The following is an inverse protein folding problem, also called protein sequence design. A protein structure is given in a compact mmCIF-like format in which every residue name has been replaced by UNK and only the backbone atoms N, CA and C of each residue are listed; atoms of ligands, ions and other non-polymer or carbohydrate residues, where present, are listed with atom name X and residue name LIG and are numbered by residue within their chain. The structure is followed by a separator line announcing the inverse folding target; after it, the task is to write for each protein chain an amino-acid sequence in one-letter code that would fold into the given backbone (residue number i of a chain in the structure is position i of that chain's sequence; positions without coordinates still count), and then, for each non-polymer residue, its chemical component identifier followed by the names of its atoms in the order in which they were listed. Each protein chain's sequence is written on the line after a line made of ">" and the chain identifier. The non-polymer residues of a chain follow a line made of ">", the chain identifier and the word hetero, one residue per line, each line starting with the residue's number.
data_IF_027751703813
#
_entry.id   IF_027751703813
#
_cell.length_a   1.000
_cell.length_b   1.000
_cell.length_c   1.000
_cell.angle_alpha   90.00
_cell.angle_beta   90.00
_cell.angle_gamma   90.00
#
_symmetry.space_group_name_H-M   'P 1'
#
loop_
_entity.id
_entity.type
_entity.pdbx_description
1 polymer ?
#
# COMPACT_ATOMS: atom_id res chain seq x y z
N UNK A 1 -4.22 31.29 15.24
CA UNK A 1 -5.17 29.68 14.76
C UNK A 1 -4.47 28.75 15.60
N UNK A 2 -5.40 27.72 16.04
CA UNK A 2 -4.80 26.53 17.34
C UNK A 2 -5.02 25.47 15.93
N UNK A 3 -4.53 24.25 16.15
CA UNK A 3 -4.93 22.95 15.64
C UNK A 3 -4.75 22.26 16.38
N UNK A 4 -5.53 20.88 16.28
CA UNK A 4 -5.39 19.89 17.62
C UNK A 4 -4.40 19.29 17.83
N UNK A 5 -3.63 19.34 16.52
CA UNK A 5 -1.90 18.60 16.14
C UNK A 5 -1.43 17.33 16.72
N UNK A 6 -0.56 16.86 16.86
CA UNK A 6 0.43 15.91 17.39
C UNK A 6 0.94 16.64 18.44
N UNK A 7 1.48 16.28 19.81
CA UNK A 7 2.09 16.64 20.68
C UNK A 7 3.83 16.79 20.25
N UNK A 8 4.33 18.55 20.51
CA UNK A 8 6.03 18.11 20.10
C UNK A 8 6.72 17.22 20.92
N UNK A 9 5.59 16.44 22.00
CA UNK A 9 6.49 15.77 23.16
C UNK A 9 6.47 14.44 22.89
N UNK A 10 6.07 13.91 21.47
CA UNK A 10 5.38 12.72 21.33
C UNK A 10 6.90 11.42 21.27
N UNK A 11 6.97 10.58 22.08
CA UNK A 11 8.13 9.69 22.42
C UNK A 11 8.37 8.80 21.08
N UNK A 12 9.29 8.84 20.62
CA UNK A 12 9.99 8.20 19.66
C UNK A 12 10.69 6.75 20.06
N UNK A 13 9.68 5.71 20.49
CA UNK A 13 9.79 4.29 20.66
C UNK A 13 10.63 4.00 19.24
N UNK A 14 11.34 2.99 20.03
CA UNK A 14 12.08 1.71 19.19
C UNK A 14 12.38 0.46 19.92
N UNK A 15 11.66 -0.50 18.82
CA UNK A 15 11.62 -2.13 19.29
C UNK A 15 12.86 -2.43 19.52
N UNK A 16 13.33 -3.27 21.19
CA UNK A 16 14.39 -3.46 21.70
C UNK A 16 15.19 -4.68 20.75
N UNK A 17 14.60 -5.41 19.52
CA UNK A 17 15.20 -6.46 18.84
C UNK A 17 15.23 -5.78 17.56
N UNK A 18 16.32 -5.92 17.00
CA UNK A 18 16.19 -5.66 15.38
C UNK A 18 15.21 -6.89 14.23
N UNK A 19 14.08 -6.06 14.36
CA UNK A 19 12.91 -7.23 13.77
C UNK A 19 12.60 -5.89 12.05
N UNK A 20 12.02 -6.60 11.36
CA UNK A 20 11.16 -5.76 10.28
C UNK A 20 9.65 -5.83 10.32
N UNK A 21 9.06 -4.76 9.64
CA UNK A 21 7.90 -4.45 8.92
C UNK A 21 8.58 -4.58 7.49
N UNK A 22 7.19 -5.10 6.59
CA UNK A 22 7.30 -4.49 5.43
C UNK A 22 5.82 -4.37 5.11
N UNK A 23 5.27 -3.43 4.08
CA UNK A 23 4.28 -3.04 3.13
C UNK A 23 4.02 -3.35 2.12
N UNK A 24 3.43 -4.05 1.78
CA UNK A 24 2.64 -4.20 0.49
C UNK A 24 1.42 -3.68 -0.10
N UNK A 25 1.38 -2.28 -0.64
CA UNK A 25 -0.26 -1.80 -1.12
C UNK A 25 -0.12 -2.29 -1.91
N UNK A 26 -2.68 -2.56 -2.12
CA UNK A 26 -3.00 -2.56 -3.14
C UNK A 26 -2.33 -3.52 -4.39
N UNK A 27 -2.45 -4.83 -3.45
CA UNK A 27 -2.22 -6.25 -4.65
C UNK A 27 -2.99 -6.53 -5.96
N UNK A 28 -4.35 -5.87 -5.90
CA UNK A 28 -5.47 -6.14 -6.69
C UNK A 28 -5.79 -7.45 -7.24
N UNK A 29 -5.74 -8.50 -6.25
CA UNK A 29 -5.46 -9.93 -6.99
C UNK A 29 -7.03 -10.20 -8.16
N UNK A 30 -6.80 -10.51 -9.12
CA UNK A 30 -7.94 -10.67 -10.16
C UNK A 30 -7.69 -9.90 -11.45
N UNK A 31 -7.02 -8.86 -11.16
CA UNK A 31 -6.34 -8.05 -12.40
C UNK A 31 -5.88 -8.55 -13.29
N UNK A 32 -5.99 -8.16 -14.26
CA UNK A 32 -5.32 -8.35 -15.48
C UNK A 32 -3.91 -8.21 -15.74
N UNK A 33 -3.88 -6.75 -15.07
CA UNK A 33 -2.70 -5.93 -14.98
C UNK A 33 -1.90 -6.78 -14.16
N UNK A 34 -1.97 -7.51 -12.91
CA UNK A 34 -1.51 -8.02 -11.57
C UNK A 34 -0.27 -8.17 -12.17
N UNK A 35 0.91 -7.46 -10.99
CA UNK A 35 2.48 -7.78 -11.55
C UNK A 35 2.67 -9.27 -11.31
N UNK A 36 2.43 -10.50 -11.41
CA UNK A 36 2.37 -11.47 -11.16
C UNK A 36 3.90 -11.94 -10.95
N UNK A 37 4.94 -12.01 -11.92
CA UNK A 37 6.43 -12.16 -11.98
C UNK A 37 7.36 -11.45 -10.45
N UNK A 38 6.42 -9.82 -10.43
CA UNK A 38 7.33 -9.23 -9.54
C UNK A 38 6.90 -9.52 -8.06
N UNK A 39 5.60 -9.64 -7.98
CA UNK A 39 4.73 -9.91 -6.74
C UNK A 39 5.52 -11.59 -6.32
N UNK A 40 6.13 -12.88 -7.42
CA UNK A 40 6.49 -13.82 -7.09
C UNK A 40 7.68 -13.34 -6.48
N UNK A 41 8.99 -12.74 -7.55
CA UNK A 41 10.13 -12.83 -6.74
C UNK A 41 10.26 -11.97 -5.63
N UNK A 42 9.14 -11.27 -4.92
CA UNK A 42 8.72 -10.52 -3.69
C UNK A 42 8.71 -11.86 -2.63
N UNK A 43 7.92 -12.64 -3.06
CA UNK A 43 7.82 -13.76 -1.79
C UNK A 43 8.86 -14.85 -2.35
N UNK A 44 9.50 -15.34 -3.36
CA UNK A 44 10.80 -16.01 -3.20
C UNK A 44 12.07 -15.51 -2.35
N UNK A 45 11.93 -13.78 -2.51
CA UNK A 45 12.82 -12.88 -1.35
C UNK A 45 12.19 -13.06 0.26
N UNK A 46 11.27 -12.90 0.67
CA UNK A 46 10.59 -13.12 1.50
C UNK A 46 10.62 -14.44 2.33
N UNK A 47 10.38 -15.33 1.31
CA UNK A 47 11.03 -16.61 1.67
C UNK A 47 12.79 -17.12 1.76
N UNK A 48 13.63 -16.13 1.47
CA UNK A 48 15.12 -16.17 1.85
C UNK A 48 15.71 -16.71 -0.04
N UNK A 49 14.98 -17.50 -0.58
CA UNK A 49 15.24 -18.02 -1.87
C UNK A 49 15.57 -16.94 -2.96
N UNK A 50 15.63 -15.70 -2.70
CA UNK A 50 16.24 -14.52 -3.66
C UNK A 50 17.19 -13.25 -3.44
N UNK A 51 18.29 -13.19 -3.46
CA UNK A 51 18.83 -11.84 -3.26
C UNK A 51 19.54 -12.10 -3.20
N UNK A 52 21.16 -11.22 -2.75
CA UNK A 52 22.13 -11.25 -1.97
C UNK A 52 22.55 -12.08 -0.64
N UNK A 53 23.33 -12.39 0.20
CA UNK A 53 23.36 -12.90 1.24
C UNK A 53 22.52 -11.47 2.53
N UNK A 54 22.87 -10.63 2.32
CA UNK A 54 22.29 -9.08 3.14
C UNK A 54 21.19 -9.32 2.73
N UNK A 55 20.74 -9.33 2.02
CA UNK A 55 18.84 -9.31 1.05
C UNK A 55 18.42 -10.47 1.78
N UNK A 56 18.56 -11.78 1.76
CA UNK A 56 18.24 -13.33 2.67
C UNK A 56 18.48 -12.81 3.89
N UNK A 57 19.19 -12.10 4.57
CA UNK A 57 19.50 -12.15 6.18
C UNK A 57 18.30 -11.70 6.94
N UNK A 58 18.06 -10.52 6.02
CA UNK A 58 17.12 -8.88 6.21
C UNK A 58 15.62 -9.73 5.97
N UNK A 59 15.56 -10.75 5.32
CA UNK A 59 14.36 -11.61 4.80
C UNK A 59 13.85 -12.34 6.36
N UNK A 60 14.78 -12.95 6.64
CA UNK A 60 15.21 -13.51 8.05
C UNK A 60 14.40 -12.85 9.27
N UNK A 61 14.51 -11.70 9.31
CA UNK A 61 14.53 -10.69 10.45
C UNK A 61 13.01 -9.98 10.32
N UNK A 62 12.22 -10.61 8.76
CA UNK A 62 10.70 -9.65 9.16
C UNK A 62 9.86 -10.58 9.84
N UNK A 63 9.21 -10.09 10.52
CA UNK A 63 8.25 -10.40 11.29
C UNK A 63 6.79 -10.11 11.05
N UNK A 64 6.44 -8.89 10.77
CA UNK A 64 5.24 -8.07 10.13
C UNK A 64 5.27 -8.00 8.49
N UNK A 65 4.12 -8.26 8.09
CA UNK A 65 3.66 -8.15 7.02
C UNK A 65 2.00 -7.55 6.66
N UNK A 66 2.09 -5.80 6.44
CA UNK A 66 1.37 -5.16 6.31
C UNK A 66 0.85 -5.25 4.99
N UNK A 67 -0.34 -5.58 4.47
CA UNK A 67 -1.58 -5.34 3.56
C UNK A 67 -2.55 -4.23 3.79
N UNK A 68 -2.26 -3.41 3.25
CA UNK A 68 -2.64 -1.81 3.22
C UNK A 68 -4.19 -1.25 2.42
N UNK A 69 -5.10 -2.78 2.73
CA UNK A 69 -6.85 -3.11 1.28
C UNK A 69 -6.03 -2.72 -0.10
N UNK A 70 -7.36 -3.03 -0.42
CA UNK A 70 -7.25 -3.50 -2.33
C UNK A 70 -6.38 -4.83 -2.41
N UNK A 71 -6.85 -6.19 -1.21
CA UNK A 71 -6.21 -7.35 -1.53
C UNK A 71 -6.58 -7.49 -2.64
N UNK A 72 -7.78 -7.96 -3.03
CA UNK A 72 -8.44 -7.92 -4.94
C UNK A 72 -9.09 -7.24 -5.37
N UNK A 73 -9.19 -6.94 -6.76
CA UNK A 73 -9.53 -6.07 -7.57
C UNK A 73 -11.28 -5.71 -7.34
N UNK A 74 -11.73 -6.45 -6.83
CA UNK A 74 -13.32 -6.76 -6.66
C UNK A 74 -13.98 -6.80 -8.06
N UNK A 75 -15.32 -7.14 -7.92
CA UNK A 75 -16.31 -7.16 -9.14
C UNK A 75 -17.50 -5.53 -9.08
N UNK A 76 -17.38 -4.91 -10.01
CA UNK A 76 -18.09 -3.86 -10.08
C UNK A 76 -17.58 -2.96 -9.52
N UNK A 77 -16.38 -2.39 -9.23
CA UNK A 77 -16.00 -1.09 -8.60
C UNK A 77 -16.24 -0.25 -9.60
N UNK A 78 -16.28 -0.12 -10.96
CA UNK A 78 -15.56 1.76 -11.40
C UNK A 78 -16.37 0.46 -13.00
N UNK A 79 -17.00 1.58 -14.17
CA UNK A 79 -17.74 1.28 -15.32
C UNK A 79 -16.84 0.82 -16.18
N UNK A 80 -17.00 -0.28 -16.76
CA UNK A 80 -15.70 -1.03 -17.94
C UNK A 80 -15.05 -2.06 -17.09
N UNK A 81 -15.19 -2.14 -16.15
CA UNK A 81 -14.22 -2.88 -14.93
C UNK A 81 -14.06 -4.50 -15.72
N UNK A 82 -15.35 -5.15 -15.73
CA UNK A 82 -14.93 -6.60 -16.77
C UNK A 82 -14.35 -6.91 -17.82
N UNK A 83 -13.29 -5.23 -18.50
CA UNK A 83 -11.91 -5.75 -19.31
C UNK A 83 -11.20 -5.69 -18.87
N UNK A 84 -10.84 -5.03 -17.43
CA UNK A 84 -9.63 -5.43 -17.21
C UNK A 84 -9.43 -6.39 -15.47
N UNK A 85 -10.62 -7.48 -15.98
CA UNK A 85 -10.95 -8.57 -14.85
C UNK A 85 -10.40 -9.86 -15.21
N UNK A 86 -8.66 -10.61 -15.06
CA UNK A 86 -8.63 -11.91 -14.84
C UNK A 86 -9.78 -12.62 -14.31
N UNK A 87 -10.34 -12.51 -13.27
CA UNK A 87 -11.26 -13.52 -12.28
C UNK A 87 -12.39 -12.62 -11.74
N UNK A 88 -13.10 -13.02 -12.80
CA UNK A 88 -14.92 -12.16 -12.55
C UNK A 88 -15.41 -12.27 -11.49
N UNK A 89 -15.23 -13.21 -10.71
CA UNK A 89 -15.50 -13.59 -9.19
C UNK A 89 -14.88 -13.95 -7.98
N UNK A 90 -15.89 -12.88 -7.25
CA UNK A 90 -15.29 -12.25 -6.05
C UNK A 90 -14.51 -13.21 -4.83
N UNK A 91 -15.43 -14.64 -4.85
CA UNK A 91 -15.02 -15.54 -4.23
C UNK A 91 -13.50 -16.26 -4.59
N UNK A 92 -13.49 -16.37 -5.92
CA UNK A 92 -12.25 -17.03 -7.21
C UNK A 92 -10.96 -15.51 -6.51
N UNK A 93 -11.57 -14.67 -6.65
CA UNK A 93 -10.18 -13.58 -6.53
C UNK A 93 -9.52 -13.68 -4.93
N UNK A 94 -10.54 -13.80 -3.85
CA UNK A 94 -10.01 -14.40 -2.70
C UNK A 94 -8.90 -15.81 -2.88
N UNK A 95 -9.28 -16.98 -3.61
CA UNK A 95 -9.23 -17.92 -3.20
C UNK A 95 -7.93 -17.48 -3.95
N UNK A 96 -7.44 -16.98 -5.18
CA UNK A 96 -6.26 -16.53 -5.56
C UNK A 96 -5.49 -15.64 -4.84
N UNK A 97 -5.75 -14.92 -4.32
CA UNK A 97 -5.21 -14.10 -3.09
C UNK A 97 -4.51 -15.11 -1.97
N UNK A 98 -5.56 -16.01 -1.44
CA UNK A 98 -5.50 -16.91 -0.53
C UNK A 98 -3.82 -17.58 -1.31
N UNK A 99 -3.75 -17.93 -2.10
CA UNK A 99 -2.64 -19.15 -2.81
C UNK A 99 -1.50 -18.19 -2.95
N UNK A 100 -1.27 -16.78 -2.86
CA UNK A 100 0.22 -15.97 -3.12
C UNK A 100 0.30 -15.86 -1.63
N UNK A 101 -1.11 -15.33 -0.44
CA UNK A 101 -0.39 -15.46 0.89
C UNK A 101 -0.55 -16.62 1.66
N UNK A 102 -0.58 -18.08 1.31
CA UNK A 102 0.31 -18.75 2.13
C UNK A 102 1.69 -19.15 1.87
N UNK A 103 2.02 -18.70 0.50
CA UNK A 103 3.49 -18.78 0.80
C UNK A 103 4.17 -17.68 1.64
N UNK A 104 3.71 -16.90 2.39
CA UNK A 104 4.30 -15.84 3.12
C UNK A 104 4.58 -17.21 4.65
N UNK A 105 5.58 -17.33 4.71
CA UNK A 105 6.18 -18.10 5.85
C UNK A 105 5.79 -17.58 7.32
N UNK A 106 5.03 -18.61 7.95
CA UNK A 106 4.05 -19.03 9.10
C UNK A 106 5.03 -17.71 10.26
N UNK A 107 5.99 -17.95 10.22
CA UNK A 107 7.12 -17.12 11.16
C UNK A 107 6.54 -15.57 10.94
N UNK A 108 5.96 -15.03 10.19
CA UNK A 108 6.05 -13.74 9.58
C UNK A 108 4.00 -13.64 9.83
N UNK A 109 3.76 -12.52 11.03
CA UNK A 109 2.33 -12.51 11.28
C UNK A 109 1.81 -11.28 10.79
N UNK A 110 0.61 -11.73 9.64
CA UNK A 110 0.11 -10.78 8.22
C UNK A 110 -1.00 -9.62 8.75
N UNK A 111 -1.00 -8.82 8.80
CA UNK A 111 -1.69 -7.81 9.35
C UNK A 111 -2.37 -6.95 8.17
N UNK A 112 -3.80 -7.50 7.74
CA UNK A 112 -4.58 -7.02 6.74
C UNK A 112 -5.66 -6.15 7.37
N UNK A 113 -5.96 -5.01 6.04
CA UNK A 113 -6.54 -4.10 6.59
C UNK A 113 -7.53 -4.01 5.34
N UNK A 114 -8.80 -3.79 4.87
CA UNK A 114 -9.92 -3.60 3.82
C UNK A 114 -9.84 -2.32 3.13
N UNK A 115 -9.66 -2.41 1.98
CA UNK A 115 -10.04 -1.31 1.30
C UNK A 115 -11.71 -1.09 0.34
N UNK A 116 -11.59 0.14 -0.67
CA UNK A 116 -12.66 0.22 -1.09
C UNK A 116 -12.98 -0.90 -2.70
N UNK A 117 -12.25 -1.78 -2.96
CA UNK A 117 -12.27 -2.80 -3.77
C UNK A 117 -12.58 -4.39 -3.22
N UNK A 118 -12.47 -4.24 -2.15
CA UNK A 118 -12.55 -5.24 -0.94
C UNK A 118 -14.09 -5.74 -0.72
N UNK A 119 -14.61 -7.04 -0.36
CA UNK A 119 -15.94 -7.52 -0.47
C UNK A 119 -16.31 -6.67 1.05
N UNK A 120 -17.47 -5.78 0.93
CA UNK A 120 -17.84 -5.04 2.48
C UNK A 120 -18.52 -3.72 1.69
N UNK A 121 -18.67 -2.64 3.03
CA UNK A 121 -19.30 -1.46 2.66
C UNK A 121 -18.21 -0.82 1.79
N UNK A 122 -18.62 0.22 0.89
CA UNK A 122 -17.49 1.09 0.51
C UNK A 122 -17.31 2.62 1.20
N UNK A 123 -18.14 2.89 2.11
CA UNK A 123 -18.43 3.95 3.25
C UNK A 123 -17.45 3.54 4.36
N UNK A 124 -16.35 4.30 4.90
CA UNK A 124 -15.95 4.50 5.71
C UNK A 124 -16.71 4.98 7.12
N UNK A 125 -16.33 4.07 8.76
CA UNK A 125 -15.64 3.27 8.63
C UNK A 125 -15.77 1.65 8.43
N UNK A 126 -15.12 0.80 7.27
CA UNK A 126 -15.12 -0.27 6.55
C UNK A 126 -14.85 -1.47 7.67
N UNK A 127 -15.72 -2.41 8.01
CA UNK A 127 -15.63 -3.34 8.99
C UNK A 127 -14.74 -4.43 8.03
N UNK A 128 -13.79 -5.28 8.82
CA UNK A 128 -13.31 -6.96 8.30
C UNK A 128 -13.55 -7.02 7.12
N UNK A 129 -12.97 -7.60 6.28
CA UNK A 129 -13.75 -8.03 5.11
C UNK A 129 -14.76 -9.26 5.11
N UNK A 130 -15.68 -9.04 4.25
CA UNK A 130 -16.85 -10.09 4.71
C UNK A 130 -16.30 -11.64 4.46
N UNK A 131 -16.08 -12.75 6.00
CA UNK A 131 -15.82 -13.49 5.41
C UNK A 131 -16.64 -14.85 4.66
N UNK A 132 -17.69 -14.56 4.58
CA UNK A 132 -19.01 -15.34 3.24
C UNK A 132 -18.04 -15.12 2.12
N UNK A 133 -16.99 -13.98 1.57
CA UNK A 133 -16.18 -14.03 0.18
C UNK A 133 -14.86 -14.54 0.33
N UNK A 134 -14.16 -14.33 1.89
CA UNK A 134 -13.06 -14.32 2.01
C UNK A 134 -12.67 -15.62 2.63
N UNK A 135 -13.23 -16.72 3.13
CA UNK A 135 -12.85 -17.92 3.93
C UNK A 135 -11.48 -18.05 3.64
N UNK A 136 -10.99 -18.57 2.21
CA UNK A 136 -9.57 -18.75 2.73
C UNK A 136 -8.78 -18.39 3.11
N UNK A 137 -8.87 -16.72 3.57
CA UNK A 137 -7.68 -15.93 3.86
C UNK A 137 -8.13 -15.99 5.58
N UNK A 138 -9.22 -16.01 5.89
CA UNK A 138 -9.50 -16.06 7.14
C UNK A 138 -8.84 -17.86 8.05
N UNK A 139 -8.50 -18.76 6.68
CA UNK A 139 -8.08 -20.05 7.26
C UNK A 139 -6.43 -19.92 7.19
N UNK A 140 -6.06 -18.94 6.81
CA UNK A 140 -4.28 -18.46 7.02
C UNK A 140 -3.99 -18.29 8.66
N UNK A 141 -2.61 -19.46 9.11
CA UNK A 141 -2.62 -19.11 10.48
C UNK A 141 -2.17 -18.40 11.43
N UNK A 142 -1.45 -17.64 10.80
CA UNK A 142 -0.42 -16.20 10.37
C UNK A 142 -0.77 -15.02 10.17
N UNK A 143 -2.64 -14.77 10.25
CA UNK A 143 -3.47 -13.47 10.03
C UNK A 143 -4.07 -12.92 10.63
N UNK A 144 -4.00 -11.49 11.06
CA UNK A 144 -5.13 -10.71 11.54
C UNK A 144 -5.98 -10.08 10.56
N UNK A 145 -7.32 -9.68 10.48
CA UNK A 145 -7.81 -8.62 9.76
C UNK A 145 -8.38 -7.87 10.58
N UNK A 146 -8.28 -6.83 10.32
CA UNK A 146 -8.83 -5.41 10.87
C UNK A 146 -9.84 -5.02 10.05
N UNK A 147 -10.54 -3.88 10.32
CA UNK A 147 -11.41 -2.63 9.79
C UNK A 147 -10.47 -1.66 9.60
N UNK A 148 -11.17 -0.97 8.52
CA UNK A 148 -10.26 0.54 8.12
C UNK A 148 -11.13 1.65 8.44
N UNK A 149 -10.61 2.47 9.02
CA UNK A 149 -9.28 2.16 9.69
C UNK A 149 -9.43 1.33 11.19
N UNK A 150 -7.89 1.25 11.57
CA UNK A 150 -7.31 0.68 12.42
C UNK A 150 -6.77 1.09 13.85
N UNK A 151 -6.25 0.32 14.60
CA UNK A 151 -5.28 0.56 15.30
C UNK A 151 -4.74 -0.71 16.13
N UNK A 152 -3.43 -1.49 15.61
CA UNK A 152 -3.03 -2.65 15.92
C UNK A 152 -1.37 -1.95 16.53
N UNK A 153 -0.85 -3.28 17.52
CA UNK A 153 -0.36 -2.65 18.23
C UNK A 153 0.80 -4.11 18.25
N UNK A 154 2.30 -3.91 17.60
CA UNK A 154 3.27 -4.57 17.45
C UNK A 154 4.01 -4.84 17.60
N UNK A 155 5.32 -5.86 18.36
CA UNK A 155 6.43 -6.02 18.53
C UNK A 155 6.59 -5.40 20.16
N UNK A 156 5.14 -5.71 20.82
CA UNK A 156 5.25 -5.44 22.60
C UNK A 156 5.92 -6.84 23.03
N UNK A 157 6.29 -6.39 24.00
CA UNK A 157 7.41 -7.48 24.96
C UNK A 157 6.99 -6.81 26.77
N UNK A 158 7.07 -7.75 27.96
CA UNK A 158 6.68 -7.69 28.85
C UNK A 158 7.31 -6.03 29.64
N UNK A 159 8.86 -5.47 28.26
CA UNK A 159 9.81 -4.24 28.60
C UNK A 159 9.21 -3.50 27.53
N UNK A 160 8.60 -3.81 26.59
CA UNK A 160 8.69 -3.03 25.48
C UNK A 160 6.65 -2.49 25.28
N UNK A 161 6.28 -1.67 25.35
CA UNK A 161 4.46 -1.43 25.29
C UNK A 161 4.37 -1.32 23.97
N UNK A 162 5.41 -2.04 22.55
CA UNK A 162 5.00 -1.78 21.34
C UNK A 162 4.80 -0.75 20.55
N UNK A 163 4.97 -1.09 19.43
CA UNK A 163 4.28 -0.01 18.06
C UNK A 163 3.02 0.64 18.06
N UNK A 164 2.73 1.17 18.45
CA UNK A 164 0.86 1.49 17.49
C UNK A 164 0.60 2.03 16.55
N UNK A 165 0.12 1.19 15.79
CA UNK A 165 0.28 1.56 14.05
C UNK A 165 -1.21 1.87 13.77
N UNK A 166 -1.59 3.11 13.13
CA UNK A 166 -2.80 3.65 12.76
C UNK A 166 -2.91 2.87 11.32
N UNK A 167 -3.74 1.96 10.94
CA UNK A 167 -4.24 1.58 10.05
C UNK A 167 -5.23 2.31 9.27
N UNK A 168 -5.01 3.41 7.87
CA UNK A 168 -6.23 3.76 6.72
C UNK A 168 -5.88 3.63 5.88
N UNK A 169 -6.75 2.88 4.49
CA UNK A 169 -6.58 3.07 3.69
C UNK A 169 -6.68 3.90 2.61
N UNK A 170 -7.11 5.06 2.97
CA UNK A 170 -6.46 6.23 2.40
C UNK A 170 -7.74 6.83 1.00
N UNK A 171 -9.20 6.75 1.76
CA UNK A 171 -10.51 7.00 0.64
C UNK A 171 -10.63 8.70 1.02
N UNK A 172 -9.97 9.40 2.10
CA UNK A 172 -10.25 10.84 1.87
C UNK A 172 -8.87 11.08 0.72
N UNK A 173 -7.83 10.80 0.38
CA UNK A 173 -6.35 11.09 0.09
C UNK A 173 -7.25 11.84 -1.29
N UNK A 174 -7.42 11.40 -2.16
CA UNK A 174 -8.11 12.43 -3.34
C UNK A 174 -8.64 13.20 -3.11
N UNK A 175 -9.68 13.71 -2.15
CA UNK A 175 -10.29 14.58 -1.82
C UNK A 175 -9.04 15.95 -1.54
N UNK A 176 -8.40 15.55 -0.17
CA UNK A 176 -7.50 16.39 0.09
C UNK A 176 -6.06 16.93 -0.96
N UNK A 177 -5.89 15.65 -1.43
CA UNK A 177 -4.81 15.89 -3.28
C UNK A 177 -5.27 17.33 -3.86
N UNK A 178 -6.63 17.27 -4.35
CA UNK A 178 -7.53 18.07 -4.99
C UNK A 178 -7.62 19.45 -4.74
N UNK A 179 -8.01 19.57 -3.49
CA UNK A 179 -9.14 20.53 -3.06
C UNK A 179 -7.73 21.13 -1.39
N UNK A 180 -7.16 20.89 -1.69
CA UNK A 180 -6.19 21.87 -0.14
C UNK A 180 -5.44 22.33 -1.20
N UNK A 181 -4.91 23.78 -1.48
CA UNK A 181 -4.10 24.57 -2.38
C UNK A 181 -2.74 23.99 -2.31
N UNK A 182 -2.11 24.14 -0.79
CA UNK A 182 -1.40 23.80 -0.65
C UNK A 182 -0.41 22.56 -1.19
N UNK A 183 -1.35 21.62 -1.39
CA UNK A 183 -0.53 19.71 -1.36
C UNK A 183 -0.93 19.89 -2.50
N UNK A 184 -2.11 20.59 -3.67
CA UNK A 184 -2.42 20.82 -4.80
C UNK A 184 -0.90 21.48 -5.78
N UNK A 185 -1.16 22.30 -4.77
CA UNK A 185 0.55 22.90 -5.58
C UNK A 185 1.92 22.55 -5.56
N UNK A 186 1.63 21.90 -4.54
CA UNK A 186 2.97 20.91 -4.00
C UNK A 186 2.80 19.23 -5.11
N UNK A 187 2.21 19.33 -6.09
CA UNK A 187 1.90 18.37 -6.71
C UNK A 187 0.70 16.64 -6.50
N UNK A 188 -0.09 17.60 -5.18
CA UNK A 188 -1.65 16.93 -5.62
C UNK A 188 -1.45 15.54 -4.83
N UNK A 189 -2.06 14.49 -5.54
CA UNK A 189 -2.06 12.86 -4.81
C UNK A 189 -0.09 12.50 -5.32
N UNK A 190 0.86 13.26 -5.66
CA UNK A 190 2.22 12.64 -5.65
C UNK A 190 2.75 13.21 -4.04
N UNK A 191 1.49 14.40 -3.62
CA UNK A 191 2.21 14.62 -2.16
C UNK A 191 0.98 13.88 -1.21
N UNK A 192 1.69 12.76 -0.84
CA UNK A 192 0.85 11.68 -0.25
C UNK A 192 1.60 12.57 0.91
N UNK A 193 2.55 12.69 1.65
CA UNK A 193 3.51 12.40 2.73
C UNK A 193 2.53 13.97 3.19
N UNK A 194 2.46 14.73 2.57
CA UNK A 194 1.31 16.62 2.81
C UNK A 194 -0.29 16.01 3.52
N UNK A 195 -0.45 15.28 2.69
CA UNK A 195 -1.79 14.58 2.68
C UNK A 195 -1.78 13.60 4.34
N UNK A 196 -1.03 12.97 4.26
CA UNK A 196 -0.74 12.39 5.83
C UNK A 196 -0.53 13.42 7.24
N UNK A 197 0.32 14.13 6.89
CA UNK A 197 0.46 15.38 8.05
C UNK A 197 -0.65 15.81 7.74
N UNK A 198 -1.52 16.81 6.62
CA UNK A 198 -2.64 16.95 6.83
C UNK A 198 -3.93 16.58 8.09
N UNK A 199 -3.83 15.17 8.08
CA UNK A 199 -4.79 14.84 8.81
C UNK A 199 -4.46 14.51 10.14
N UNK A 200 -3.02 14.04 10.36
CA UNK A 200 -2.78 14.23 11.90
C UNK A 200 -2.76 15.31 12.12
N UNK A 201 -2.51 16.52 11.77
CA UNK A 201 -2.73 17.72 11.75
C UNK A 201 -4.06 18.32 12.56
N UNK A 202 -5.26 17.43 11.93
CA UNK A 202 -6.48 17.59 12.31
C UNK A 202 -7.22 16.90 13.54
N UNK A 203 -6.32 15.63 13.78
CA UNK A 203 -6.52 13.99 14.67
C UNK A 203 -7.49 13.82 13.97
N UNK A 204 -7.33 13.65 12.18
CA UNK A 204 -9.28 12.85 11.98
C UNK A 204 -8.97 12.53 10.60
N UNK A 205 -9.17 11.44 10.41
CA UNK A 205 -8.75 10.99 8.67
C UNK A 205 -9.49 11.26 7.35
N UNK A 206 -11.16 12.02 7.66
CA UNK A 206 -11.75 12.90 6.83
C UNK A 206 -12.49 13.71 7.31
N UNK A 207 -11.67 15.18 8.01
CA UNK A 207 -12.10 16.38 8.49
C UNK A 207 -13.14 17.09 7.60
N UNK A 208 -13.33 17.23 6.56
CA UNK A 208 -14.21 17.85 6.05
C UNK A 208 -15.15 17.05 5.66
N UNK A 209 -16.75 17.13 5.33
CA UNK A 209 -17.82 16.35 5.10
C UNK A 209 -18.03 15.74 3.50
N UNK A 210 -18.33 14.70 3.31
CA UNK A 210 -17.53 14.23 1.78
C UNK A 210 -16.38 13.82 1.35
N UNK A 211 -15.50 14.22 2.29
CA UNK A 211 -14.15 13.66 1.91
C UNK A 211 -13.72 12.54 1.17
N UNK A 212 -14.43 11.52 2.07
CA UNK A 212 -14.27 10.24 1.81
C UNK A 212 -16.39 9.68 2.29
N UNK A 213 -16.85 8.60 1.53
CA UNK A 213 -17.86 8.70 1.95
C UNK A 213 -17.81 7.70 2.74
N UNK A 214 -18.74 8.16 4.32
CA UNK A 214 -18.63 8.11 5.65
C UNK A 214 -20.12 7.16 6.09
N UNK A 215 -20.15 6.58 6.99
CA UNK A 215 -21.44 6.33 7.36
C UNK A 215 -21.95 6.88 9.19
N UNK A 216 -21.94 7.67 9.62
CA UNK A 216 -21.95 8.14 10.56
C UNK A 216 -22.20 7.16 11.83
N UNK A 217 -21.93 6.91 12.68
CA UNK A 217 -22.73 5.90 14.02
C UNK A 217 -22.60 6.89 15.18
N UNK A 218 -23.74 6.95 15.77
CA UNK A 218 -24.40 7.90 17.06
C UNK A 218 -23.78 8.06 17.62
N UNK A 219 -23.12 7.22 18.29
CA UNK A 219 -21.69 7.28 19.57
C UNK A 219 -20.54 7.59 19.29
N UNK A 220 -20.31 7.14 18.56
CA UNK A 220 -18.53 7.20 17.81
C UNK A 220 -17.98 8.01 16.72
N UNK A 221 -17.30 8.85 16.21
CA UNK A 221 -16.63 9.32 15.18
C UNK A 221 -14.96 8.19 15.23
N UNK A 222 -14.94 6.89 14.39
CA UNK A 222 -14.48 6.00 13.98
C UNK A 222 -13.11 6.87 13.01
N UNK A 223 -13.32 7.68 12.45
CA UNK A 223 -12.66 8.36 11.99
C UNK A 223 -11.62 9.56 12.77
N UNK A 224 -11.44 9.92 13.81
CA UNK A 224 -10.85 10.59 14.64
C UNK A 224 -9.63 9.86 15.34
N UNK A 225 -8.59 10.21 14.83
CA UNK A 225 -7.08 10.40 15.16
C UNK A 225 -7.09 10.38 16.99
N UNK A 226 -7.91 9.78 17.94
CA UNK A 226 -8.01 9.86 19.24
C UNK A 226 -6.34 9.50 19.86
N UNK A 227 -5.97 8.28 19.78
CA UNK A 227 -4.40 8.15 20.09
C UNK A 227 -3.43 8.67 19.07
N UNK A 228 -2.32 9.24 19.33
CA UNK A 228 -1.11 9.50 18.01
C UNK A 228 -0.53 8.45 18.18
N UNK A 229 -0.44 7.98 16.99
CA UNK A 229 0.47 6.60 16.77
C UNK A 229 2.31 6.61 16.95
N UNK A 230 2.51 5.71 16.66
CA UNK A 230 3.88 5.61 16.12
C UNK A 230 4.54 5.56 14.90
N UNK A 231 3.00 4.82 13.83
CA UNK A 231 3.28 4.56 12.57
C UNK A 231 2.02 5.00 12.06
N UNK A 232 1.76 5.64 10.90
CA UNK A 232 0.50 5.51 9.92
C UNK A 232 0.77 5.04 8.55
N UNK A 233 -0.08 4.24 8.52
CA UNK A 233 -0.08 3.18 7.51
C UNK A 233 -1.29 3.37 6.38
N UNK A 234 -0.84 3.88 5.31
CA UNK A 234 -1.93 3.85 4.41
C UNK A 234 -1.46 3.26 2.38
N UNK A 235 -3.02 3.14 1.68
CA UNK A 235 -2.48 2.39 0.46
C UNK A 235 -2.83 3.68 -0.26
N UNK A 236 -3.46 2.83 -1.43
CA UNK A 236 -4.51 3.58 -2.28
C UNK A 236 -4.21 4.61 -3.50
N UNK A 237 -3.13 5.36 -3.37
CA UNK A 237 -2.70 6.30 -4.13
C UNK A 237 -1.62 5.40 -4.96
N UNK A 238 -1.39 4.19 -4.83
CA UNK A 238 -0.79 2.99 -5.58
C UNK A 238 1.30 4.01 -5.57
N UNK A 239 1.29 4.77 -4.55
CA UNK A 239 2.32 5.33 -4.79
C UNK A 239 3.35 5.10 -3.39
N UNK A 240 4.86 4.93 -3.28
CA UNK A 240 5.41 4.56 -2.18
C UNK A 240 6.04 6.21 -2.02
N UNK A 241 5.38 6.49 -0.87
CA UNK A 241 5.80 7.66 0.33
C UNK A 241 6.02 7.52 1.54
N UNK A 242 7.29 7.86 2.15
CA UNK A 242 7.66 7.34 3.37
C UNK A 242 8.29 8.83 4.11
N UNK A 243 7.91 9.63 5.22
CA UNK A 243 7.75 10.63 5.93
C UNK A 243 7.62 10.35 7.60
N UNK A 244 8.03 11.42 8.52
CA UNK A 244 8.48 11.61 9.57
C UNK A 244 7.22 12.92 10.01
N UNK A 245 6.27 12.79 10.65
CA UNK A 245 6.25 14.43 11.55
C UNK A 245 5.77 13.73 12.74
N UNK A 246 6.66 14.80 13.54
CA UNK A 246 6.67 14.37 14.50
C UNK A 246 6.34 13.33 15.53
N UNK A 247 7.85 12.57 15.38
CA UNK A 247 7.70 11.11 15.50
C UNK A 247 6.92 10.14 15.06
N UNK A 248 6.28 10.77 14.29
CA UNK A 248 5.28 9.80 13.79
C UNK A 248 5.92 9.15 12.47
N UNK A 249 5.92 7.56 12.00
CA UNK A 249 6.69 7.23 10.88
C UNK A 249 5.52 6.94 10.02
N UNK A 250 5.34 7.95 8.72
CA UNK A 250 4.00 7.91 7.82
C UNK A 250 4.45 7.03 6.63
N UNK A 251 3.96 6.01 6.21
CA UNK A 251 4.08 4.88 5.31
C UNK A 251 2.88 5.13 4.41
N UNK A 252 3.26 5.42 2.99
CA UNK A 252 1.56 4.80 2.34
C UNK A 252 2.60 3.80 1.29
N UNK A 253 1.89 2.60 1.32
CA UNK A 253 2.54 1.68 0.42
C UNK A 253 2.23 1.69 -1.60
N UNK A 254 3.12 1.09 -2.07
CA UNK A 254 3.07 1.07 -3.56
C UNK A 254 2.22 0.64 -4.04
N UNK A 255 1.68 -0.47 -5.46
CA UNK A 255 0.95 -1.22 -5.67
C UNK A 255 1.82 -2.71 -6.06
N UNK A 256 0.71 -3.33 -7.10
CA UNK A 256 1.02 -4.37 -7.39
C UNK A 256 0.64 -4.74 -8.86
N UNK A 257 0.14 -3.82 -9.02
CA UNK A 257 -0.53 -3.89 -10.71
C UNK A 257 0.24 -3.17 -11.46
N UNK A 258 0.18 -3.01 -12.60
CA UNK A 258 0.26 -2.02 -14.16
C UNK A 258 -0.60 -0.89 -13.96
N UNK A 259 -0.41 0.64 -14.35
CA UNK A 259 -1.14 1.07 -15.02
C UNK A 259 -2.60 0.98 -15.63
N UNK A 260 -3.64 1.10 -15.00
CA UNK A 260 -4.87 0.66 -16.02
C UNK A 260 -5.31 2.02 -16.70
N UNK A 261 -5.91 2.10 -17.94
CA UNK A 261 -6.79 3.44 -17.92
C UNK A 261 -7.28 4.09 -17.23
N UNK A 262 -8.23 3.28 -16.57
CA UNK A 262 -9.10 4.23 -15.38
C UNK A 262 -8.31 5.04 -14.41
N UNK A 263 -6.80 4.35 -14.15
CA UNK A 263 -5.51 5.28 -13.37
C UNK A 263 -5.20 6.36 -13.98
N UNK A 264 -5.21 6.26 -15.21
CA UNK A 264 -4.61 7.29 -15.98
C UNK A 264 -5.55 8.20 -15.95
N UNK A 265 -6.69 8.24 -16.48
CA UNK A 265 -8.37 9.24 -16.53
C UNK A 265 -7.98 9.57 -14.96
N UNK A 266 -7.97 9.04 -13.69
CA UNK A 266 -7.97 9.30 -12.45
C UNK A 266 -6.87 10.36 -11.66
N UNK A 267 -5.69 10.76 -13.08
CA UNK A 267 -4.48 11.37 -12.70
C UNK A 267 -3.54 10.85 -11.77
N UNK A 268 -3.37 9.23 -11.39
CA UNK A 268 -2.79 8.51 -10.91
C UNK A 268 -1.40 8.13 -11.50
N UNK A 269 -0.34 8.38 -10.85
CA UNK A 269 0.74 7.59 -11.32
C UNK A 269 1.56 6.62 -10.72
N UNK A 270 1.21 5.37 -10.71
CA UNK A 270 1.13 4.34 -9.58
C UNK A 270 2.93 4.20 -9.83
N UNK A 271 3.56 3.49 -8.92
CA UNK A 271 4.90 2.88 -8.55
C UNK A 271 4.72 2.01 -8.15
N UNK A 272 4.53 0.89 -8.94
CA UNK A 272 4.56 -0.69 -8.51
C UNK A 272 5.58 -1.34 -8.31
N UNK A 273 5.28 -2.46 -7.59
CA UNK A 273 6.70 -3.53 -7.51
C UNK A 273 7.71 -2.66 -6.67
N UNK A 274 7.15 -2.00 -5.90
CA UNK A 274 8.03 -1.01 -4.36
C UNK A 274 7.68 -1.51 -3.17
N UNK A 275 8.90 -2.79 -2.20
CA UNK A 275 8.18 -2.90 -1.06
C UNK A 275 9.19 -2.00 0.22
N UNK A 276 7.87 -1.39 0.68
CA UNK A 276 8.77 -1.05 1.77
C UNK A 276 9.06 -1.84 3.18
N UNK A 277 10.73 -1.81 3.49
CA UNK A 277 10.60 -2.20 4.74
C UNK A 277 11.33 -1.23 5.77
N UNK A 278 10.70 -1.56 6.96
CA UNK A 278 11.18 -0.65 8.21
C UNK A 278 11.81 -1.39 9.28
N UNK A 279 12.82 -1.34 9.72
CA UNK A 279 13.20 -2.09 10.94
C UNK A 279 13.04 -0.74 11.89
N UNK A 280 12.40 -1.98 12.83
CA UNK A 280 11.15 -1.58 14.15
C UNK A 280 12.50 -0.67 15.40
N UNK A 281 13.63 -1.35 15.37
CA UNK A 281 14.66 -0.89 16.37
C UNK A 281 15.00 0.67 16.08
N UNK A 282 15.61 0.48 14.62
CA UNK A 282 16.12 2.02 14.47
C UNK A 282 14.93 3.08 13.36
N UNK A 283 14.11 2.62 13.50
CA UNK A 283 12.73 3.30 12.53
C UNK A 283 13.51 3.96 11.26
N UNK A 284 14.19 3.04 10.59
CA UNK A 284 15.21 3.45 9.08
C UNK A 284 14.07 2.86 8.24
N UNK A 285 13.81 3.25 7.08
CA UNK A 285 13.27 2.25 5.82
C UNK A 285 14.23 2.04 4.78
N UNK A 286 14.07 0.90 4.21
CA UNK A 286 14.80 0.76 2.80
C UNK A 286 13.28 0.22 2.08
N UNK A 287 13.83 0.82 0.92
CA UNK A 287 12.78 0.60 -0.17
C UNK A 287 13.47 -0.11 -1.35
N UNK A 288 12.88 -1.83 -1.55
CA UNK A 288 13.10 -2.62 -2.67
C UNK A 288 12.34 -2.54 -3.93
N UNK A 289 12.70 -2.11 -4.83
CA UNK A 289 12.46 -2.52 -5.99
C UNK A 289 12.29 -3.90 -6.93
N UNK A 290 11.12 -5.01 -6.95
CA UNK A 290 11.25 -6.01 -7.57
C UNK A 290 10.69 -5.83 -9.22
N UNK A 291 10.44 -4.76 -9.49
CA UNK A 291 10.15 -4.39 -11.06
C UNK A 291 11.59 -5.02 -11.81
N UNK A 292 11.01 -5.63 -13.07
CA UNK A 292 12.13 -6.25 -13.80
C UNK A 292 12.82 -5.44 -14.81
N UNK A 293 13.84 -5.06 -14.86
CA UNK A 293 14.41 -3.57 -15.78
C UNK A 293 14.11 -4.20 -17.59
N UNK A 294 13.72 -3.55 -18.32
CA UNK A 294 13.18 -4.21 -19.42
C UNK A 294 14.51 -4.07 -20.33
N UNK A 295 14.80 -5.33 -20.20
CA UNK A 295 16.00 -5.46 -21.15
C UNK A 295 15.91 -4.74 -22.59
N UNK A 296 16.84 -4.15 -22.98
CA UNK A 296 16.33 -2.78 -23.78
C UNK A 296 17.34 -4.15 -24.96
N UNK A 297 16.56 -4.87 -25.77
CA UNK A 297 17.12 -5.35 -26.82
C UNK A 297 17.70 -4.50 -28.34
N UNK A 298 18.63 -4.05 -27.86
CA UNK A 298 19.34 -2.94 -29.16
C UNK A 298 18.99 -4.28 -30.57
N UNK A 299 17.46 -3.58 -30.96
CA UNK A 299 17.70 -3.54 -32.31
C UNK A 299 18.76 -2.89 -32.85
N UNK A 300 19.28 -4.17 -33.76
CA UNK A 300 20.47 -3.89 -34.74
C UNK A 300 19.61 -3.04 -36.01
N UNK A 301 20.26 -1.95 -36.24
CA UNK A 301 19.93 -1.20 -37.36
C UNK A 301 21.06 -1.97 -38.19
N UNK A 302 20.54 -2.76 -39.00
CA UNK A 302 20.42 -3.39 -40.21
C UNK A 302 19.44 -2.74 -41.43
N UNK A 303 20.02 -1.67 -41.99
CA UNK A 303 19.30 -1.11 -42.70
C UNK A 303 20.09 -0.79 -43.88
N UNK A 304 20.38 -1.31 -44.81
CA UNK A 304 21.20 -0.91 -46.26
C UNK A 304 21.63 0.82 -46.24
N UNK A 305 23.12 0.33 -46.16
CA UNK A 305 23.61 0.70 -47.56
C UNK A 305 23.54 0.79 -48.87
N UNK A 306 22.18 1.55 -50.05
CA UNK A 306 22.17 1.53 -50.63
C UNK A 306 22.90 2.77 -51.52
N UNK A 307 24.17 2.56 -52.80
CA UNK A 307 24.78 3.57 -53.26
C UNK A 307 23.96 4.65 -53.94
N UNK A 308 23.61 5.80 -53.64
CA UNK A 308 23.13 6.42 -54.58
C UNK A 308 24.09 7.11 -55.78
N UNK A 309 23.51 6.64 -57.33
CA UNK A 309 23.49 7.03 -58.55
C UNK A 309 24.16 8.81 -58.14
N UNK A 310 25.00 9.09 -58.71
CA UNK A 310 25.20 10.74 -58.79
C UNK A 310 24.14 11.27 -60.39
N UNK A 311 23.40 11.99 -60.20
CA UNK A 311 23.09 12.68 -61.43
C UNK A 311 23.60 14.03 -61.29
N UNK A 312 23.78 14.14 -62.86
CA UNK A 312 24.82 15.30 -63.52
C UNK A 312 23.97 16.84 -63.18
N UNK A 313 24.39 17.67 -63.09
CA UNK A 313 24.42 19.11 -63.04
C UNK A 313 23.36 19.69 -64.26
N UNK A 314 22.29 20.19 -64.09
CA UNK A 314 21.86 21.38 -65.37
C UNK A 314 21.14 22.71 -64.33
#
# INVERSE_FOLDING_TARGET
>A
IILPDIPLTKEFKKAPVEEYAIFIGDPHFGSNVFLKDDFERMLLWLNGKAGNEEQKALAKKVKYVFISGDLIEGVGIYPGQEHDLTIKDITKQYEEAARYLRRIPEDKHIILFTGNHDAGRLSEPQEPIMSAYAKPIYELPNITITSNPAMVNIAATDQFPGLDCLLYHGGSFIYYADNIPAIRAAGGQKSVDLIMKYLLQRRHLAPTHNAAMTIPTTDRDWLLIDRVPDLFITGHIHRVSISNYRNVTCINAGCWTETTEDQVKRGLEPQPSKLIILNLQTRKPKVMNFRKEATVTKRASDEEKQPRKGLVQG
#
